data_IF_448439993931
#
_entry.id   IF_448439993931
#
_cell.length_a   1.000
_cell.length_b   1.000
_cell.length_c   1.000
_cell.angle_alpha   90.00
_cell.angle_beta   90.00
_cell.angle_gamma   90.00
#
_symmetry.space_group_name_H-M   'P 1'
#
loop_
_entity.id
_entity.type
_entity.pdbx_description
1 polymer ?
#
# COMPACT_ATOMS: atom_id res chain seq x y z
N UNK A 1 -45.85 -6.44 14.03
CA UNK A 1 -44.52 -5.89 14.49
C UNK A 1 -43.13 -7.03 14.77
N UNK A 2 -43.01 -7.35 13.22
CA UNK A 2 -41.35 -7.60 12.89
C UNK A 2 -40.80 -7.39 12.00
N UNK A 3 -39.68 -6.34 11.79
CA UNK A 3 -39.14 -5.94 10.85
C UNK A 3 -37.77 -7.19 10.59
N UNK A 4 -37.38 -7.57 9.43
CA UNK A 4 -36.41 -8.52 8.70
C UNK A 4 -35.60 -7.57 9.03
N UNK A 5 -34.20 -7.26 9.78
CA UNK A 5 -32.92 -6.77 9.97
C UNK A 5 -32.39 -7.23 8.33
N UNK A 6 -32.15 -6.04 7.65
CA UNK A 6 -31.38 -6.31 6.60
C UNK A 6 -30.01 -6.15 6.84
N UNK A 7 -29.21 -7.43 6.84
CA UNK A 7 -27.96 -7.26 6.79
C UNK A 7 -27.31 -6.63 5.61
N UNK A 8 -26.83 -5.82 6.19
CA UNK A 8 -25.33 -5.10 5.05
C UNK A 8 -24.69 -5.93 4.19
N UNK A 9 -24.88 -6.22 3.10
CA UNK A 9 -23.85 -6.67 2.50
C UNK A 9 -22.85 -6.03 2.18
N UNK A 10 -21.61 -5.77 2.96
CA UNK A 10 -20.17 -5.29 2.99
C UNK A 10 -19.93 -6.07 1.41
N UNK A 11 -19.61 -5.64 0.38
CA UNK A 11 -19.53 -5.25 -0.80
C UNK A 11 -17.94 -5.48 -0.61
N UNK A 12 -17.28 -6.57 -1.04
CA UNK A 12 -15.80 -6.78 -1.12
C UNK A 12 -14.80 -5.60 -1.68
N UNK A 13 -14.41 -4.48 -1.28
CA UNK A 13 -14.05 -3.04 -1.57
C UNK A 13 -12.47 -4.27 -2.52
N UNK A 14 -12.63 -4.54 -3.59
CA UNK A 14 -11.34 -5.25 -4.62
C UNK A 14 -10.00 -4.43 -3.69
N UNK A 15 -9.06 -4.56 -3.57
CA UNK A 15 -7.62 -4.22 -3.26
C UNK A 15 -7.94 -3.44 -4.63
N UNK A 16 -7.55 -2.33 -4.91
CA UNK A 16 -7.06 -1.93 -6.19
C UNK A 16 -5.51 -2.38 -6.11
N UNK A 17 -5.34 -3.69 -7.08
CA UNK A 17 -3.99 -3.42 -7.64
C UNK A 17 -3.50 -2.58 -8.81
N UNK A 18 -3.52 -1.46 -7.99
CA UNK A 18 -3.05 -0.18 -8.77
C UNK A 18 -1.35 -0.94 -9.63
N UNK A 19 -1.65 -1.68 -10.87
CA UNK A 19 -0.63 -2.05 -11.42
C UNK A 19 0.21 -0.97 -11.99
N UNK A 20 1.13 -0.20 -11.28
CA UNK A 20 2.09 1.05 -11.56
C UNK A 20 2.98 0.60 -12.68
N UNK A 21 2.36 1.54 -13.77
CA UNK A 21 3.54 1.51 -14.79
C UNK A 21 4.77 2.69 -14.87
N UNK A 22 5.76 1.60 -13.86
CA UNK A 22 6.98 2.41 -13.92
C UNK A 22 7.64 1.88 -14.70
N UNK A 23 7.85 1.64 -16.25
CA UNK A 23 8.35 1.60 -16.87
C UNK A 23 10.30 1.10 -16.90
N UNK A 24 10.68 1.61 -17.55
CA UNK A 24 12.42 1.42 -17.55
C UNK A 24 12.56 1.22 -16.67
N UNK A 25 12.22 2.61 -15.82
CA UNK A 25 12.82 2.72 -14.61
C UNK A 25 12.57 1.88 -13.18
N UNK A 26 11.11 1.13 -13.54
CA UNK A 26 10.58 0.48 -12.58
C UNK A 26 11.63 -0.97 -12.87
N UNK A 27 12.10 -1.32 -14.13
CA UNK A 27 12.92 -2.10 -13.90
C UNK A 27 14.11 -2.71 -13.86
N UNK A 28 14.74 -1.21 -14.04
CA UNK A 28 16.22 -0.99 -13.18
C UNK A 28 16.08 -1.06 -12.17
N UNK A 29 15.13 -0.72 -11.08
CA UNK A 29 14.49 -0.70 -9.96
C UNK A 29 15.01 -2.46 -9.93
N UNK A 30 13.86 -2.75 -9.91
CA UNK A 30 13.77 -4.47 -9.65
C UNK A 30 15.23 -5.43 -10.03
N UNK A 31 16.04 -4.67 -10.96
CA UNK A 31 16.96 -5.43 -11.43
C UNK A 31 18.11 -4.72 -10.18
N UNK A 32 18.33 -3.79 -9.65
CA UNK A 32 19.25 -3.94 -8.73
C UNK A 32 19.00 -4.13 -7.45
N UNK A 33 17.62 -4.10 -7.14
CA UNK A 33 17.13 -4.03 -5.94
C UNK A 33 16.49 -5.27 -6.05
N UNK A 34 17.34 -6.36 -5.42
CA UNK A 34 17.03 -7.81 -5.93
C UNK A 34 15.67 -8.34 -4.71
N UNK A 35 15.91 -7.45 -3.30
CA UNK A 35 15.19 -7.59 -2.57
C UNK A 35 13.57 -6.82 -3.04
N UNK A 36 12.73 -7.37 -2.71
CA UNK A 36 11.03 -6.51 -2.90
C UNK A 36 11.02 -5.59 -2.09
N UNK A 37 11.55 -5.89 -0.62
CA UNK A 37 11.28 -4.66 0.49
C UNK A 37 11.94 -3.34 -0.03
N UNK A 38 13.63 -3.84 -0.44
CA UNK A 38 14.68 -2.47 -0.55
C UNK A 38 14.04 -2.01 -1.87
N UNK A 39 13.12 -2.67 -3.06
CA UNK A 39 13.21 -2.20 -4.11
C UNK A 39 11.70 -1.17 -3.58
N UNK A 40 11.01 -1.69 -2.92
CA UNK A 40 9.46 -0.33 -2.49
C UNK A 40 10.35 0.65 -1.93
N UNK A 41 11.14 0.50 -0.91
CA UNK A 41 11.51 1.41 -0.19
C UNK A 41 12.41 2.21 -0.89
N UNK A 42 13.29 2.15 -1.91
CA UNK A 42 13.86 2.81 -3.07
C UNK A 42 12.88 3.61 -3.96
N UNK A 43 11.20 3.03 -3.86
CA UNK A 43 10.25 3.45 -5.06
C UNK A 43 9.33 4.35 -4.05
N UNK A 44 9.30 4.51 -2.65
CA UNK A 44 9.02 5.09 -1.68
C UNK A 44 9.65 6.68 -1.51
N UNK A 45 10.81 6.47 -1.62
CA UNK A 45 11.61 7.60 -1.54
C UNK A 45 12.12 8.55 -3.01
N UNK A 46 11.86 8.09 -3.58
CA UNK A 46 11.97 8.69 -5.20
C UNK A 46 10.35 9.27 -5.38
N UNK A 47 9.49 8.63 -4.81
CA UNK A 47 8.21 9.59 -4.65
C UNK A 47 7.96 10.29 -4.55
N UNK A 48 8.40 10.45 -2.93
CA UNK A 48 8.52 11.69 -1.79
C UNK A 48 9.57 12.57 -2.50
N UNK A 49 10.70 12.38 -2.94
CA UNK A 49 11.72 13.47 -3.74
C UNK A 49 11.04 14.06 -4.71
N UNK A 50 10.31 13.59 -5.81
CA UNK A 50 9.79 13.77 -6.92
C UNK A 50 8.58 14.55 -6.44
N UNK A 51 7.65 14.44 -5.04
CA UNK A 51 6.51 15.13 -4.70
C UNK A 51 7.11 16.49 -3.91
N UNK A 52 7.99 16.39 -3.60
CA UNK A 52 8.64 17.03 -2.54
C UNK A 52 9.40 18.28 -3.53
N UNK A 53 10.00 17.64 -4.55
CA UNK A 53 10.26 18.91 -5.71
C UNK A 53 9.17 19.67 -6.34
N UNK A 54 8.43 18.67 -6.91
CA UNK A 54 7.12 19.35 -7.32
C UNK A 54 6.53 20.66 -6.31
N UNK A 55 6.01 20.50 -5.05
CA UNK A 55 5.53 20.99 -4.18
C UNK A 55 6.54 22.55 -3.93
N UNK A 56 8.19 22.40 -4.16
CA UNK A 56 8.72 23.44 -4.35
C UNK A 56 8.82 24.18 -5.41
N UNK A 57 8.80 23.64 -6.38
CA UNK A 57 8.62 24.14 -7.47
C UNK A 57 6.97 25.11 -8.37
N UNK A 58 5.59 24.76 -7.39
CA UNK A 58 4.83 25.39 -7.41
C UNK A 58 5.17 26.86 -6.90
N UNK A 59 4.36 27.54 -7.43
CA UNK A 59 4.40 29.35 -6.84
C UNK A 59 3.10 28.98 -5.81
N UNK A 60 3.32 30.05 -4.61
CA UNK A 60 2.31 30.28 -3.77
C UNK A 60 1.22 31.01 -4.33
N UNK A 61 1.18 31.82 -5.41
CA UNK A 61 0.53 32.80 -5.70
C UNK A 61 -0.88 31.39 -6.61
N UNK A 62 0.09 30.78 -6.89
CA UNK A 62 -1.17 29.62 -8.09
C UNK A 62 -1.46 28.59 -7.03
N UNK A 63 -0.93 28.23 -5.73
CA UNK A 63 -1.61 27.76 -4.76
C UNK A 63 -3.01 28.68 -4.20
N UNK A 64 -2.53 29.73 -3.92
CA UNK A 64 -3.41 30.74 -2.99
C UNK A 64 -5.21 30.71 -4.37
N UNK A 65 -4.78 31.04 -5.47
CA UNK A 65 -5.94 31.19 -6.66
C UNK A 65 -6.75 29.61 -6.49
N UNK A 66 -6.20 28.60 -5.96
CA UNK A 66 -7.10 27.22 -5.96
C UNK A 66 -7.42 27.36 -4.45
N UNK A 67 -7.08 28.40 -3.32
CA UNK A 67 -7.51 28.00 -2.10
C UNK A 67 -6.55 27.17 -1.40
N UNK A 68 -5.32 26.58 -1.53
CA UNK A 68 -4.59 25.86 -0.96
C UNK A 68 -3.38 26.36 -0.65
N UNK A 69 -2.56 26.49 0.22
CA UNK A 69 -1.22 26.83 1.01
C UNK A 69 -0.29 25.91 0.86
N UNK A 70 0.74 26.02 0.68
CA UNK A 70 2.03 24.55 1.04
C UNK A 70 2.03 24.32 1.81
N UNK A 71 2.01 24.78 3.06
CA UNK A 71 1.94 24.08 4.41
C UNK A 71 1.14 23.24 4.58
N UNK A 72 -0.01 23.77 4.02
CA UNK A 72 -1.44 22.62 3.59
C UNK A 72 -1.02 21.67 3.02
N UNK A 73 -0.50 21.40 1.80
CA UNK A 73 -0.19 20.62 1.19
C UNK A 73 1.08 19.43 1.47
N UNK A 74 2.05 20.60 2.55
CA UNK A 74 3.17 19.62 3.10
C UNK A 74 2.76 18.32 4.23
N UNK A 75 1.69 18.70 4.92
CA UNK A 75 0.84 18.58 5.79
C UNK A 75 0.28 17.26 5.26
N UNK A 76 -0.69 17.44 4.10
CA UNK A 76 -1.45 16.28 3.61
C UNK A 76 -0.41 15.16 2.94
N UNK A 77 0.69 15.46 2.53
CA UNK A 77 1.71 14.64 2.14
C UNK A 77 2.45 13.65 3.31
N UNK A 78 2.68 14.51 4.23
CA UNK A 78 3.19 13.86 5.53
C UNK A 78 1.87 13.06 5.74
N UNK A 79 0.82 13.06 5.92
CA UNK A 79 -0.63 12.19 6.36
C UNK A 79 -0.13 11.02 5.56
N UNK A 80 -0.38 11.54 4.05
CA UNK A 80 -0.52 10.77 3.31
C UNK A 80 0.45 9.56 2.78
N UNK A 81 2.14 10.04 3.58
CA UNK A 81 2.65 9.10 3.86
C UNK A 81 2.97 8.17 5.28
N UNK A 82 2.19 8.77 5.62
CA UNK A 82 1.75 7.73 7.31
C UNK A 82 0.87 7.03 6.39
N UNK A 83 -0.18 7.35 6.36
CA UNK A 83 -0.95 6.26 5.48
C UNK A 83 -0.78 5.16 4.48
N UNK A 84 0.04 5.06 4.02
CA UNK A 84 1.17 4.35 2.99
C UNK A 84 1.65 3.65 3.25
N UNK A 85 2.41 4.16 4.82
CA UNK A 85 3.64 3.38 5.83
C UNK A 85 2.82 1.81 6.57
N UNK A 86 1.03 2.76 7.08
CA UNK A 86 0.53 1.65 7.84
C UNK A 86 -0.11 0.69 7.15
N UNK A 87 -0.77 1.23 5.82
CA UNK A 87 -1.31 0.15 4.87
C UNK A 87 -0.23 -0.77 4.50
N UNK A 88 1.03 -0.39 4.66
CA UNK A 88 2.11 -1.31 4.07
C UNK A 88 2.38 -2.21 5.07
N UNK A 89 2.39 -1.83 6.53
CA UNK A 89 2.28 -2.68 7.55
C UNK A 89 1.51 -3.26 7.66
N UNK A 90 -0.19 -3.10 7.69
CA UNK A 90 -1.12 -4.13 7.79
C UNK A 90 -1.13 -5.16 6.10
N UNK A 91 -0.29 -4.73 5.17
CA UNK A 91 -0.20 -5.49 4.15
C UNK A 91 0.80 -6.91 4.34
N UNK A 92 1.61 -6.72 5.01
CA UNK A 92 2.55 -7.61 5.70
C UNK A 92 2.47 -8.66 6.68
N UNK A 93 1.16 -8.03 7.23
CA UNK A 93 0.93 -8.73 8.64
C UNK A 93 0.40 -9.76 8.07
N UNK A 94 -0.95 -9.53 6.75
CA UNK A 94 -1.48 -9.99 6.51
C UNK A 94 -1.39 -11.27 6.01
N UNK A 95 -0.55 -11.23 5.04
CA UNK A 95 0.81 -11.79 4.25
C UNK A 95 1.20 -13.46 5.13
N UNK A 96 1.96 -12.57 6.36
CA UNK A 96 2.53 -13.30 7.32
C UNK A 96 1.11 -14.24 8.33
N UNK A 97 0.08 -13.69 8.00
CA UNK A 97 -1.03 -14.65 8.86
C UNK A 97 -1.30 -15.78 7.62
N UNK A 98 -1.40 -15.44 6.38
CA UNK A 98 -2.07 -16.17 5.09
C UNK A 98 -1.05 -17.23 5.38
N UNK A 99 0.48 -17.07 5.07
CA UNK A 99 1.22 -18.01 4.78
C UNK A 99 1.57 -19.08 6.60
N UNK A 100 1.27 -19.01 7.45
CA UNK A 100 1.09 -19.67 8.70
C UNK A 100 0.07 -20.17 8.86
N UNK A 101 -0.95 -19.71 8.31
CA UNK A 101 -2.59 -20.55 8.21
C UNK A 101 -2.32 -21.74 6.94
N UNK A 102 -1.50 -21.30 5.97
CA UNK A 102 -1.28 -22.21 4.87
C UNK A 102 -0.24 -23.38 5.55
N UNK A 103 0.84 -22.78 6.26
CA UNK A 103 1.62 -24.03 6.82
C UNK A 103 1.35 -24.54 7.58
N UNK A 104 0.43 -24.15 8.70
CA UNK A 104 -0.33 -25.28 9.68
C UNK A 104 -1.43 -26.21 9.03
N UNK A 105 -2.22 -25.81 7.84
CA UNK A 105 -3.36 -26.60 6.55
C UNK A 105 -1.97 -27.95 6.42
N UNK A 106 -0.55 -27.49 5.74
CA UNK A 106 -0.11 -28.39 5.35
C UNK A 106 0.07 -29.65 6.13
N UNK A 107 0.38 -29.41 7.61
CA UNK A 107 1.08 -30.47 8.92
C UNK A 107 0.09 -30.88 8.84
N UNK A 108 -1.58 -30.35 9.04
CA UNK A 108 -2.70 -31.10 9.42
C UNK A 108 -3.21 -32.43 8.58
N UNK A 109 -2.76 -32.03 6.96
CA UNK A 109 -2.40 -32.86 5.81
C UNK A 109 -1.78 -34.02 5.99
N UNK A 110 -0.43 -33.72 6.68
CA UNK A 110 0.75 -34.32 6.54
C UNK A 110 0.56 -35.60 7.55
N UNK A 111 0.08 -35.17 9.09
CA UNK A 111 -0.33 -35.76 10.02
C UNK A 111 -1.43 -36.73 9.42
N UNK A 112 -2.48 -36.55 8.99
CA UNK A 112 -3.84 -37.28 8.65
C UNK A 112 -3.06 -38.31 7.56
N UNK A 113 -2.04 -38.47 6.35
CA UNK A 113 -1.78 -39.43 5.42
C UNK A 113 -1.08 -40.59 6.25
N UNK A 114 0.11 -40.24 7.69
CA UNK A 114 0.99 -40.38 8.36
C UNK A 114 -0.19 -41.98 9.27
N UNK A 115 -1.10 -41.72 9.40
CA UNK A 115 -1.82 -42.05 10.40
C UNK A 115 -2.94 -43.22 9.59
N UNK A 116 -2.76 -43.16 8.36
CA UNK A 116 -3.31 -44.55 7.67
C UNK A 116 -2.53 -45.87 7.26
#
# INVERSE_FOLDING_TARGET
MEEPMSMMQTAPCLPARARRKDGVIGLWGRLIHRDRRDYEAWLQERDMIAITATLLRLKERQLNRIGLSRATLAFDVEDLALRAEREAKITSDILRLVEQEDATIERREHHAIAAE
#
